data_IF_408284205911
#
_entry.id   IF_408284205911
#
_cell.length_a   1.000
_cell.length_b   1.000
_cell.length_c   1.000
_cell.angle_alpha   90.00
_cell.angle_beta   90.00
_cell.angle_gamma   90.00
#
_symmetry.space_group_name_H-M   'P 1'
#
loop_
_entity.id
_entity.type
_entity.pdbx_description
1 polymer ?
#
# COMPACT_ATOMS: atom_id res chain seq x y z
N UNK A 1 -22.14 -0.56 4.72
CA UNK A 1 -20.32 -0.43 5.31
C UNK A 1 -19.64 -0.89 3.60
N UNK A 2 -18.58 0.28 4.16
CA UNK A 2 -17.89 0.60 2.72
C UNK A 2 -16.82 -0.55 2.86
N UNK A 3 -16.68 -0.63 1.54
CA UNK A 3 -15.53 -2.07 1.27
C UNK A 3 -14.30 -1.65 1.64
N UNK A 4 -13.91 -2.26 2.71
CA UNK A 4 -12.12 -2.43 3.23
C UNK A 4 -11.40 -2.92 2.09
N UNK A 5 -10.45 -2.09 1.60
CA UNK A 5 -9.28 -2.57 0.18
C UNK A 5 -8.39 -2.07 0.84
N UNK A 6 -7.31 -3.22 0.71
CA UNK A 6 -5.60 -2.97 -0.15
C UNK A 6 -5.92 -3.11 -1.73
N UNK A 7 -5.17 -1.77 -2.08
CA UNK A 7 -5.23 -2.15 -3.88
C UNK A 7 -3.32 -2.21 -3.94
N UNK A 8 -2.72 -3.03 -4.94
CA UNK A 8 -1.39 -2.90 -5.02
C UNK A 8 -0.81 -2.58 -6.12
N UNK A 9 -0.42 -1.16 -6.20
CA UNK A 9 0.03 -0.22 -7.13
C UNK A 9 1.07 -0.89 -8.05
N UNK A 10 1.47 -0.49 -9.41
CA UNK A 10 2.33 -1.40 -10.19
C UNK A 10 3.22 -0.34 -9.70
N UNK A 11 4.41 -0.90 -9.58
CA UNK A 11 5.98 0.44 -9.53
C UNK A 11 5.43 1.07 -8.26
N UNK A 12 4.79 0.82 -7.33
CA UNK A 12 4.01 1.73 -6.14
C UNK A 12 3.86 1.14 -4.82
N UNK A 13 3.33 1.90 -4.15
CA UNK A 13 2.72 1.38 -2.74
C UNK A 13 1.36 0.49 -2.75
N UNK A 14 0.95 0.21 -1.30
CA UNK A 14 0.04 -0.58 -1.03
C UNK A 14 -1.01 1.14 -0.60
N UNK A 15 -1.93 1.03 -1.59
CA UNK A 15 -3.53 1.80 -0.94
C UNK A 15 -3.96 0.82 -0.51
N UNK A 16 -4.18 1.38 1.09
CA UNK A 16 -5.54 1.03 2.06
C UNK A 16 -6.83 2.32 2.01
N UNK A 17 -7.82 1.95 1.44
CA UNK A 17 -8.83 2.10 1.87
C UNK A 17 -10.23 2.01 2.82
N UNK A 18 -11.02 2.63 3.48
CA UNK A 18 -12.05 2.08 4.41
C UNK A 18 -11.14 2.08 5.74
N UNK A 19 -12.49 1.51 6.80
CA UNK A 19 -11.88 1.56 8.27
C UNK A 19 -11.13 0.62 8.88
N UNK A 20 -9.90 0.96 8.68
CA UNK A 20 -8.54 0.20 9.19
C UNK A 20 -7.80 0.73 10.16
N UNK A 21 -7.54 -0.03 11.03
CA UNK A 21 -6.45 0.35 12.00
C UNK A 21 -4.82 -0.28 11.86
N UNK A 22 -3.55 0.81 11.64
CA UNK A 22 -2.76 0.39 11.35
C UNK A 22 -2.31 0.24 12.76
N UNK A 23 -1.20 -0.68 13.12
CA UNK A 23 -0.69 -1.25 14.35
C UNK A 23 0.73 -1.53 14.40
N UNK A 24 1.44 -1.44 14.88
CA UNK A 24 2.93 -1.82 14.98
C UNK A 24 2.95 -3.44 15.76
N UNK A 25 3.69 -3.47 16.26
CA UNK A 25 4.21 -5.53 16.14
C UNK A 25 3.81 -5.47 17.64
N UNK A 26 3.88 -4.19 18.93
CA UNK A 26 3.27 -4.14 20.37
C UNK A 26 1.66 -4.04 19.90
N UNK A 27 1.37 -3.45 19.17
CA UNK A 27 0.51 -3.24 19.24
C UNK A 27 -0.47 -1.29 19.20
N UNK A 28 0.86 -0.98 18.84
CA UNK A 28 0.72 0.27 19.39
C UNK A 28 0.32 1.35 17.94
N UNK A 29 -0.90 2.21 17.74
CA UNK A 29 -1.34 2.67 16.89
C UNK A 29 -1.04 4.09 16.20
N UNK A 30 -0.77 3.84 14.94
CA UNK A 30 -0.16 4.82 13.59
C UNK A 30 -1.59 5.93 14.04
N UNK A 31 -1.74 7.06 13.78
CA UNK A 31 -2.43 7.66 12.98
C UNK A 31 -2.21 7.93 11.60
N UNK A 32 -3.55 7.56 11.01
CA UNK A 32 -4.54 7.56 9.91
C UNK A 32 -5.31 8.31 9.50
N UNK A 33 -5.76 8.17 8.14
CA UNK A 33 -6.54 8.73 7.29
C UNK A 33 -7.70 7.33 6.88
N UNK A 34 -8.83 7.98 6.63
CA UNK A 34 -9.98 6.94 5.99
C UNK A 34 -9.03 5.96 4.31
N UNK A 35 -8.32 7.04 3.71
CA UNK A 35 -7.35 5.97 2.83
C UNK A 35 -5.84 7.16 2.62
N UNK A 36 -4.82 5.42 3.21
CA UNK A 36 -3.52 6.34 3.38
C UNK A 36 -2.89 5.19 2.43
N UNK A 37 -1.75 5.10 2.15
CA UNK A 37 -0.29 4.44 1.58
C UNK A 37 0.39 4.16 2.31
N UNK A 38 1.12 2.59 2.15
CA UNK A 38 1.95 2.32 2.80
C UNK A 38 3.34 1.76 1.81
N UNK A 39 4.58 2.18 2.17
CA UNK A 39 5.54 1.76 1.28
C UNK A 39 5.76 0.62 0.99
N UNK A 40 6.03 -0.27 -0.14
CA UNK A 40 6.44 -1.22 -0.71
C UNK A 40 7.60 -1.40 -1.34
N UNK A 41 8.49 -0.28 -1.23
CA UNK A 41 9.64 -0.52 -1.94
C UNK A 41 10.98 -0.45 -1.38
N UNK A 42 11.00 -0.35 0.18
CA UNK A 42 11.50 -0.37 1.13
C UNK A 42 12.50 1.04 0.80
N UNK A 43 12.44 2.18 0.10
CA UNK A 43 12.69 3.42 -0.08
C UNK A 43 12.48 4.80 0.87
N UNK A 44 11.12 5.05 1.35
CA UNK A 44 10.52 6.05 1.92
C UNK A 44 11.42 6.26 3.45
N UNK A 45 11.67 7.42 3.19
CA UNK A 45 12.06 8.26 4.53
C UNK A 45 11.02 8.38 5.74
N UNK A 46 9.71 7.92 5.56
CA UNK A 46 8.33 8.20 6.27
C UNK A 46 7.86 6.90 6.67
N UNK A 47 8.11 5.90 6.86
CA UNK A 47 8.47 4.46 7.05
C UNK A 47 7.43 4.70 8.07
N UNK A 48 6.10 3.84 8.05
CA UNK A 48 5.87 2.81 6.96
C UNK A 48 5.10 3.21 5.93
N UNK A 49 4.60 4.39 6.21
CA UNK A 49 3.63 5.41 4.87
C UNK A 49 4.79 5.75 3.33
N UNK A 50 4.20 5.85 2.37
CA UNK A 50 4.71 5.81 1.36
C UNK A 50 4.81 7.40 0.44
N UNK A 51 6.22 7.86 0.69
CA UNK A 51 6.06 9.00 0.22
C UNK A 51 7.07 9.44 -1.11
N UNK A 52 6.52 8.50 -1.90
CA UNK A 52 7.11 8.59 -3.78
C UNK A 52 7.98 7.94 -3.87
N UNK A 53 9.22 7.80 -2.99
CA UNK A 53 10.53 7.12 -3.18
C UNK A 53 10.99 6.19 -4.30
N UNK A 54 9.75 5.73 -4.30
CA UNK A 54 9.69 4.53 -5.47
C UNK A 54 10.00 4.89 -6.69
N UNK A 55 9.53 5.85 -7.43
CA UNK A 55 9.39 6.87 -8.79
C UNK A 55 10.75 6.24 -9.37
N UNK A 56 10.56 5.52 -10.34
CA UNK A 56 11.90 5.51 -11.47
C UNK A 56 12.96 4.86 -10.55
N UNK A 57 12.51 4.19 -9.41
CA UNK A 57 12.95 2.69 -8.76
C UNK A 57 13.13 1.73 -8.44
N UNK A 58 11.55 1.52 -8.18
CA UNK A 58 11.21 0.67 -7.87
C UNK A 58 10.18 -0.58 -9.14
N UNK A 59 10.50 -1.59 -9.82
CA UNK A 59 9.65 -2.19 -10.84
C UNK A 59 9.28 -3.39 -10.13
N UNK A 60 8.10 -3.40 -10.13
CA UNK A 60 6.89 -4.41 -9.29
C UNK A 60 5.74 -4.51 -9.77
N UNK A 61 5.33 -5.44 -10.72
CA UNK A 61 3.95 -5.47 -11.59
C UNK A 61 3.47 -6.91 -11.30
N UNK A 62 2.78 -7.20 -9.66
CA UNK A 62 2.25 -8.14 -8.89
C UNK A 62 0.49 -8.02 -9.51
N UNK A 63 -0.12 -9.06 -10.29
CA UNK A 63 -1.30 -9.15 -10.62
C UNK A 63 -2.30 -10.19 -10.17
N UNK A 64 -3.17 -10.28 -10.16
CA UNK A 64 -3.71 -11.29 -9.43
C UNK A 64 -4.31 -12.13 -10.87
N UNK A 65 -4.56 -13.50 -10.56
CA UNK A 65 -4.59 -14.26 -11.71
C UNK A 65 -5.64 -14.06 -13.08
N UNK A 66 -6.75 -13.78 -12.17
CA UNK A 66 -7.79 -13.12 -13.68
C UNK A 66 -7.55 -12.59 -14.59
N UNK A 67 -6.40 -11.26 -14.26
CA UNK A 67 -5.99 -10.37 -14.67
C UNK A 67 -4.86 -10.95 -16.07
N UNK A 68 -4.51 -11.68 -15.46
CA UNK A 68 -3.32 -12.69 -16.64
C UNK A 68 -4.31 -13.28 -17.65
N UNK A 69 -5.19 -13.76 -17.49
CA UNK A 69 -6.08 -14.48 -18.71
C UNK A 69 -6.77 -13.64 -19.62
N UNK A 70 -6.88 -12.72 -20.31
CA UNK A 70 -7.29 -11.82 -20.69
C UNK A 70 -6.56 -10.99 -21.90
N UNK A 71 -5.74 -11.86 -22.29
CA UNK A 71 -4.86 -11.83 -23.45
C UNK A 71 -5.81 -12.01 -24.76
#
# INVERSE_FOLDING_TARGET
MEKVQIKVMDNGSLRVSGEVELVDAEGNRFPTKPVFSLCRCGMSKNMPFCDASHKGKFSSCVRAEKVLDEE
#
